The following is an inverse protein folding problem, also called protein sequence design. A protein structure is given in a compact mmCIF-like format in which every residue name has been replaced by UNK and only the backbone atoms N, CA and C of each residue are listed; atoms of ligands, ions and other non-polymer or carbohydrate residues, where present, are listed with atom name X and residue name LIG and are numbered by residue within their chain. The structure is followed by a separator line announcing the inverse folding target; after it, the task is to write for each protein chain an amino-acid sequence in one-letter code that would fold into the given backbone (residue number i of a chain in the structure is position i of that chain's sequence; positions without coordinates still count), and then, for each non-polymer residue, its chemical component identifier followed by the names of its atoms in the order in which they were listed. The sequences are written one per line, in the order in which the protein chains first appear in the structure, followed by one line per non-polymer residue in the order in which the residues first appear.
data_IF_360474850776
#
_entry.id   IF_360474850776
#
_cell.length_a   1.000
_cell.length_b   1.000
_cell.length_c   1.000
_cell.angle_alpha   90.00
_cell.angle_beta   90.00
_cell.angle_gamma   90.00
#
_symmetry.space_group_name_H-M   'P 1'
#
loop_
_entity.id
_entity.type
_entity.pdbx_description
1 polymer ?
#
# COMPACT_ATOMS: atom_id res chain seq x y z
N UNK A 1 71.29 23.38 -9.63
CA UNK A 1 69.75 23.32 -9.65
C UNK A 1 70.28 23.41 -8.05
N UNK A 2 69.52 24.64 -7.07
CA UNK A 2 69.13 24.92 -6.27
C UNK A 2 68.65 23.35 -5.10
N UNK A 3 68.67 23.74 -3.76
CA UNK A 3 67.82 22.26 -3.24
C UNK A 3 66.76 23.16 -3.19
N UNK A 4 66.16 23.98 -3.08
CA UNK A 4 64.89 24.25 -3.42
C UNK A 4 63.89 23.99 -4.84
N UNK A 5 65.06 23.65 -5.59
CA UNK A 5 64.74 23.50 -7.21
C UNK A 5 64.32 22.15 -6.91
N UNK A 6 65.00 21.18 -6.53
CA UNK A 6 64.87 20.03 -6.50
C UNK A 6 63.45 19.17 -5.91
N UNK A 7 63.28 20.28 -4.73
CA UNK A 7 62.43 19.91 -3.70
C UNK A 7 61.00 19.83 -4.63
N UNK A 8 60.80 21.19 -5.51
CA UNK A 8 59.74 21.89 -6.53
C UNK A 8 59.47 20.82 -7.58
N UNK A 9 60.96 20.04 -8.37
CA UNK A 9 60.38 18.97 -9.08
C UNK A 9 60.06 17.65 -8.52
N UNK A 10 60.58 17.71 -7.42
CA UNK A 10 60.01 15.99 -6.29
C UNK A 10 58.63 16.31 -6.36
N UNK A 11 57.97 17.80 -5.53
CA UNK A 11 56.95 17.78 -5.11
C UNK A 11 56.02 17.82 -6.78
N UNK A 12 56.32 18.41 -7.86
CA UNK A 12 55.30 18.63 -9.06
C UNK A 12 55.26 16.73 -10.01
N UNK A 13 56.50 15.88 -9.60
CA UNK A 13 56.50 14.33 -9.82
C UNK A 13 56.00 13.65 -8.71
N UNK A 14 55.56 13.86 -7.55
CA UNK A 14 54.62 13.45 -6.56
C UNK A 14 53.67 13.65 -6.89
N UNK A 15 52.69 14.80 -7.45
CA UNK A 15 51.42 15.22 -7.48
C UNK A 15 51.04 14.84 -8.61
N UNK A 16 52.12 14.63 -9.67
CA UNK A 16 51.60 14.14 -11.41
C UNK A 16 51.14 12.65 -11.09
N UNK A 17 52.17 12.03 -10.41
CA UNK A 17 51.62 10.81 -10.13
C UNK A 17 50.50 10.33 -9.31
N UNK A 18 50.07 11.35 -8.42
CA UNK A 18 49.45 10.61 -7.58
C UNK A 18 47.74 10.74 -8.80
N UNK A 19 48.08 11.74 -9.48
CA UNK A 19 47.11 12.28 -10.44
C UNK A 19 46.71 11.29 -11.15
N UNK A 20 47.70 10.73 -11.92
CA UNK A 20 47.54 9.70 -12.67
C UNK A 20 47.24 8.40 -11.81
N UNK A 21 47.41 8.15 -10.94
CA UNK A 21 47.07 6.73 -10.38
C UNK A 21 45.71 6.75 -9.94
N UNK A 22 44.86 8.51 -9.17
CA UNK A 22 43.70 8.76 -9.33
C UNK A 22 42.51 8.54 -10.79
N UNK A 23 43.05 9.19 -11.48
CA UNK A 23 42.85 9.27 -12.97
C UNK A 23 42.34 7.74 -13.35
N UNK A 24 43.89 6.74 -13.31
CA UNK A 24 43.73 5.20 -13.95
C UNK A 24 42.98 4.33 -12.58
N UNK A 25 42.78 4.84 -11.27
CA UNK A 25 41.44 4.11 -10.42
C UNK A 25 39.77 4.54 -11.23
N UNK A 26 39.75 5.47 -11.48
CA UNK A 26 38.56 6.11 -11.85
C UNK A 26 37.97 5.42 -13.49
N UNK A 27 39.56 5.54 -14.12
CA UNK A 27 39.33 4.68 -15.69
C UNK A 27 39.22 3.36 -15.87
N UNK A 28 39.41 2.74 -14.26
CA UNK A 28 39.70 1.58 -14.73
C UNK A 28 38.40 0.67 -13.43
N UNK A 29 37.51 2.27 -12.72
CA UNK A 29 36.34 1.80 -12.10
C UNK A 29 35.62 0.59 -12.60
N UNK A 30 35.13 -0.30 -12.66
CA UNK A 30 34.54 -1.43 -13.48
C UNK A 30 33.20 -0.53 -13.58
N UNK A 31 32.42 -0.35 -14.44
CA UNK A 31 30.68 0.24 -14.88
C UNK A 31 30.16 -0.56 -13.68
N UNK A 32 29.10 0.32 -12.85
CA UNK A 32 27.92 0.18 -12.14
C UNK A 32 27.51 -0.79 -12.81
N UNK A 33 27.68 -1.98 -11.74
CA UNK A 33 26.57 -3.67 -12.42
C UNK A 33 25.20 -2.84 -12.48
N UNK A 34 24.14 -3.28 -13.29
CA UNK A 34 22.79 -3.28 -13.99
C UNK A 34 22.61 -3.63 -12.19
N UNK A 35 21.06 -2.41 -11.81
CA UNK A 35 20.66 -2.53 -10.86
C UNK A 35 19.93 -4.32 -10.50
N UNK A 36 20.20 -5.17 -9.92
CA UNK A 36 19.28 -6.53 -9.48
C UNK A 36 18.00 -6.05 -9.31
N UNK A 37 17.19 -6.80 -10.11
CA UNK A 37 15.93 -6.60 -9.74
C UNK A 37 15.34 -6.93 -8.67
N UNK A 38 14.36 -6.09 -8.04
CA UNK A 38 13.37 -6.24 -6.48
C UNK A 38 12.33 -6.96 -6.87
N UNK A 39 12.00 -8.27 -6.51
CA UNK A 39 10.93 -8.89 -6.88
C UNK A 39 9.94 -8.61 -5.95
N UNK A 40 8.36 -8.57 -6.26
CA UNK A 40 7.00 -8.35 -5.64
C UNK A 40 6.62 -9.18 -5.19
N UNK A 41 6.52 -9.50 -3.59
CA UNK A 41 5.31 -10.75 -2.87
C UNK A 41 4.02 -9.71 -2.69
N UNK A 42 2.89 -10.53 -2.89
CA UNK A 42 1.30 -9.83 -2.24
C UNK A 42 0.99 -10.47 -1.01
N UNK A 43 0.31 -9.85 -0.05
CA UNK A 43 0.02 -9.63 0.89
C UNK A 43 -1.88 -10.53 0.33
N UNK A 44 -2.56 -11.63 0.60
CA UNK A 44 -3.70 -11.91 0.67
C UNK A 44 -4.27 -11.91 2.05
N UNK A 45 -4.33 -10.61 2.14
CA UNK A 45 -5.18 -10.03 3.54
C UNK A 45 -6.50 -10.32 3.71
N UNK A 46 -7.21 -11.14 3.55
CA UNK A 46 -8.35 -11.52 3.31
C UNK A 46 -9.08 -12.53 3.85
N UNK A 47 -9.75 -12.80 5.07
CA UNK A 47 -10.25 -14.13 5.91
C UNK A 47 -11.55 -14.37 4.77
N UNK A 48 -11.99 -14.02 3.84
CA UNK A 48 -13.28 -14.90 3.35
C UNK A 48 -12.82 -14.53 1.70
N UNK A 49 -12.39 -15.07 1.01
CA UNK A 49 -12.27 -15.01 -0.44
C UNK A 49 -13.94 -14.66 -0.95
N UNK A 50 -13.98 -13.97 -1.90
CA UNK A 50 -14.24 -13.77 -3.18
C UNK A 50 -14.30 -13.73 -4.49
N UNK A 51 -15.34 -13.53 -5.66
CA UNK A 51 -14.26 -13.30 -7.09
C UNK A 51 -13.54 -12.36 -6.92
N UNK A 52 -13.51 -11.16 -6.69
CA UNK A 52 -12.57 -10.34 -6.68
C UNK A 52 -11.05 -10.52 -6.04
N UNK A 53 -11.48 -11.18 -5.19
CA UNK A 53 -9.78 -11.41 -4.80
C UNK A 53 -9.07 -12.69 -5.55
N UNK A 54 -10.09 -13.65 -6.14
CA UNK A 54 -9.52 -14.62 -6.97
C UNK A 54 -9.37 -13.66 -8.28
N UNK A 55 -9.82 -12.76 -8.56
CA UNK A 55 -9.21 -12.14 -9.68
C UNK A 55 -7.91 -10.96 -9.91
N UNK A 56 -8.06 -11.14 -8.37
CA UNK A 56 -7.14 -10.25 -8.46
C UNK A 56 -5.59 -11.26 -7.91
N UNK A 57 -5.87 -11.89 -7.21
CA UNK A 57 -4.74 -13.11 -7.12
C UNK A 57 -4.49 -13.23 -8.90
N UNK A 58 -4.99 -14.19 -9.32
CA UNK A 58 -4.71 -13.92 -11.23
C UNK A 58 -4.35 -13.13 -11.75
N UNK A 59 -4.63 -11.87 -11.42
CA UNK A 59 -3.97 -10.46 -12.22
C UNK A 59 -2.48 -10.06 -11.45
N UNK A 60 -2.31 -10.47 -9.98
CA UNK A 60 -1.15 -10.89 -9.51
C UNK A 60 0.11 -11.64 -9.95
N UNK A 61 -0.45 -12.77 -10.53
CA UNK A 61 0.60 -13.50 -10.58
C UNK A 61 1.67 -13.35 -11.96
N UNK A 62 0.68 -13.43 -12.68
CA UNK A 62 2.03 -12.27 -13.73
C UNK A 62 3.08 -11.57 -13.35
N UNK A 63 3.66 -11.00 -11.94
CA UNK A 63 4.43 -10.31 -11.35
C UNK A 63 4.55 -10.48 -9.67
N UNK A 64 4.16 -11.66 -9.53
CA UNK A 64 4.23 -11.87 -7.95
C UNK A 64 5.95 -12.88 -8.14
N UNK A 65 6.19 -13.02 -6.79
CA UNK A 65 6.87 -13.78 -6.62
C UNK A 65 6.67 -14.92 -5.62
N UNK A 66 6.07 -14.35 -4.69
CA UNK A 66 5.30 -15.04 -4.05
C UNK A 66 3.81 -14.42 -3.49
N UNK A 67 2.49 -15.02 -2.79
CA UNK A 67 1.95 -14.73 -2.38
C UNK A 67 1.98 -15.17 -0.72
N UNK A 68 1.79 -14.22 -0.04
CA UNK A 68 1.57 -14.53 1.75
C UNK A 68 0.20 -14.36 1.82
N UNK A 69 -0.46 -15.26 2.49
CA UNK A 69 -1.58 -15.70 2.56
C UNK A 69 -1.99 -15.45 3.47
N UNK A 70 -3.14 -14.81 4.26
CA UNK A 70 -3.66 -14.83 6.09
C UNK A 70 -4.59 -15.73 5.77
N UNK A 71 -4.47 -16.89 7.10
CA UNK A 71 -4.97 -18.14 7.17
C UNK A 71 -6.10 -17.83 8.21
N UNK A 72 -5.78 -17.18 9.02
CA UNK A 72 -6.41 -16.62 10.22
C UNK A 72 -6.12 -15.62 11.22
N UNK A 73 -6.76 -15.41 12.20
CA UNK A 73 -6.00 -14.30 13.40
C UNK A 73 -6.41 -15.21 14.73
N UNK A 74 -5.13 -15.91 15.57
CA UNK A 74 -5.27 -15.99 17.26
C UNK A 74 -5.13 -15.21 18.09
N UNK A 75 -6.30 -15.04 18.40
CA UNK A 75 -6.70 -13.91 19.54
C UNK A 75 -6.35 -14.90 21.12
N UNK A 76 -5.35 -14.27 21.52
CA UNK A 76 -5.12 -14.52 23.18
C UNK A 76 -6.18 -13.69 23.86
N UNK A 77 -6.58 -14.00 24.83
CA UNK A 77 -7.36 -13.53 25.88
C UNK A 77 -8.20 -13.89 27.02
N UNK A 78 -7.18 -13.61 27.92
CA UNK A 78 -7.81 -13.83 29.43
C UNK A 78 -7.35 -15.77 29.53
N UNK A 79 -6.00 -16.23 29.21
CA UNK A 79 -5.84 -17.43 29.43
C UNK A 79 -5.96 -18.55 27.90
N UNK A 80 -7.22 -17.54 27.31
CA UNK A 80 -7.80 -18.50 26.23
C UNK A 80 -7.27 -18.07 24.41
N UNK A 81 -7.12 -19.22 23.53
CA UNK A 81 -6.74 -18.89 22.19
C UNK A 81 -7.49 -19.50 21.61
N UNK A 82 -8.58 -18.17 20.50
CA UNK A 82 -9.68 -18.10 19.77
C UNK A 82 -8.62 -17.87 18.50
N UNK A 83 -8.73 -18.36 17.09
CA UNK A 83 -8.51 -18.69 15.85
C UNK A 83 -10.35 -18.01 15.31
N UNK A 84 -10.14 -16.63 14.94
CA UNK A 84 -10.67 -16.22 13.45
C UNK A 84 -10.58 -16.61 12.51
N UNK A 85 -10.64 -17.91 11.98
CA UNK A 85 -10.35 -18.55 11.10
C UNK A 85 -10.27 -18.08 9.23
N UNK A 86 -9.46 -17.71 8.93
CA UNK A 86 -9.97 -17.47 7.44
C UNK A 86 -9.99 -18.65 6.49
N UNK A 87 -10.52 -18.39 5.15
CA UNK A 87 -11.02 -19.74 4.13
C UNK A 87 -10.51 -18.90 2.94
N UNK A 88 -8.64 -19.39 2.24
CA UNK A 88 -7.91 -19.15 0.98
C UNK A 88 -8.51 -19.86 0.75
N UNK A 89 -8.94 -19.46 -0.95
CA UNK A 89 -9.27 -20.33 -2.08
C UNK A 89 -8.09 -21.04 -2.33
N UNK A 90 -7.75 -22.02 -1.68
CA UNK A 90 -6.80 -23.06 -2.33
C UNK A 90 -6.81 -23.61 -3.49
N UNK A 91 -8.06 -23.90 -4.11
CA UNK A 91 -7.82 -23.92 -5.46
C UNK A 91 -7.75 -23.06 -6.79
N UNK A 92 -8.03 -21.55 -6.09
CA UNK A 92 -7.17 -20.62 -6.76
C UNK A 92 -5.80 -20.52 -7.16
N UNK A 93 -5.45 -20.79 -5.95
CA UNK A 93 -3.93 -20.74 -5.80
C UNK A 93 -3.12 -22.07 -6.19
N UNK A 94 -3.54 -22.69 -6.56
CA UNK A 94 -2.94 -23.86 -7.00
C UNK A 94 -2.64 -23.80 -8.77
N UNK A 95 -3.72 -22.79 -8.80
CA UNK A 95 -3.29 -22.49 -10.78
C UNK A 95 -2.38 -21.12 -11.21
N UNK A 96 -2.23 -20.62 -9.88
CA UNK A 96 -1.33 -19.67 -9.79
C UNK A 96 0.38 -20.31 -9.65
N UNK A 97 1.26 -19.81 -10.65
CA UNK A 97 2.30 -20.17 -10.85
C UNK A 97 3.25 -19.76 -9.55
N UNK A 98 2.85 -18.85 -8.86
CA UNK A 98 3.80 -18.15 -7.93
C UNK A 98 3.07 -19.05 -6.34
N UNK A 99 4.09 -19.20 -5.64
CA UNK A 99 4.34 -20.08 -4.70
C UNK A 99 3.82 -19.06 -3.17
N UNK A 100 3.17 -20.46 -1.88
CA UNK A 100 2.34 -19.16 -1.55
C UNK A 100 3.26 -19.59 0.26
N UNK A 101 3.25 -18.47 1.04
CA UNK A 101 3.68 -18.69 2.26
C UNK A 101 2.25 -18.47 3.21
N UNK A 102 2.29 -19.15 3.94
CA UNK A 102 0.72 -18.93 4.81
C UNK A 102 0.90 -18.07 5.95
N UNK A 103 0.46 -17.08 6.65
CA UNK A 103 0.33 -15.95 7.19
C UNK A 103 -0.67 -16.13 8.22
N UNK A 104 0.13 -16.56 9.57
CA UNK A 104 -1.07 -16.38 10.83
C UNK A 104 -0.49 -15.47 11.69
N UNK A 105 -1.53 -14.72 12.32
CA UNK A 105 -1.44 -13.52 12.77
C UNK A 105 -1.59 -13.80 14.02
N UNK A 106 -1.28 -13.24 15.29
CA UNK A 106 -1.49 -13.15 16.20
C UNK A 106 -1.53 -12.05 17.05
N UNK A 107 -2.16 -11.94 18.04
CA UNK A 107 -2.40 -10.39 18.99
C UNK A 107 -1.45 -10.07 19.97
N UNK A 108 -1.39 -9.34 20.49
CA UNK A 108 -0.17 -8.49 21.66
C UNK A 108 0.04 -9.80 22.76
N UNK A 109 -1.34 -9.63 23.47
CA UNK A 109 -1.53 -11.37 24.50
C UNK A 109 -0.90 -12.35 24.64
N UNK A 110 -0.67 -12.87 23.25
CA UNK A 110 0.22 -14.58 22.72
C UNK A 110 1.45 -13.89 24.17
N UNK A 111 2.01 -13.20 24.11
CA UNK A 111 3.31 -13.31 25.17
C UNK A 111 3.52 -12.98 26.37
N UNK A 112 2.36 -13.45 26.83
CA UNK A 112 1.52 -13.36 28.24
C UNK A 112 1.61 -14.81 28.68
N UNK A 113 1.10 -15.47 27.59
CA UNK A 113 0.69 -17.21 27.05
C UNK A 113 2.08 -17.93 27.10
N UNK A 114 3.24 -17.13 26.39
CA UNK A 114 4.39 -18.00 26.00
C UNK A 114 5.42 -17.79 27.43
N UNK A 115 5.25 -16.46 28.26
CA UNK A 115 5.90 -16.77 29.39
C UNK A 115 5.17 -17.74 30.75
N UNK A 116 4.19 -18.19 31.01
CA UNK A 116 3.46 -18.80 31.50
C UNK A 116 3.31 -19.78 31.49
N UNK A 117 2.61 -20.92 32.28
CA UNK A 117 2.29 -22.29 32.15
C UNK A 117 1.47 -22.56 31.33
N UNK A 118 0.61 -22.14 30.33
CA UNK A 118 0.31 -22.56 29.13
C UNK A 118 0.45 -22.27 28.01
N UNK A 119 2.58 -22.04 28.02
CA UNK A 119 3.31 -22.16 26.79
C UNK A 119 3.38 -22.77 25.71
N UNK A 120 3.46 -24.10 26.34
CA UNK A 120 3.06 -25.36 25.32
C UNK A 120 1.82 -25.42 24.37
N UNK A 121 0.91 -25.36 25.41
CA UNK A 121 -0.86 -24.89 25.21
C UNK A 121 -0.71 -24.25 23.54
N UNK A 122 0.04 -23.33 23.96
CA UNK A 122 0.21 -22.10 23.04
C UNK A 122 0.85 -22.24 21.80
N UNK A 123 2.17 -23.08 22.04
CA UNK A 123 2.72 -23.46 20.94
C UNK A 123 2.08 -24.51 19.41
N UNK A 124 1.49 -25.35 20.31
CA UNK A 124 0.86 -26.38 19.99
C UNK A 124 -0.18 -25.80 19.29
N UNK A 125 -1.50 -24.98 19.74
CA UNK A 125 -2.10 -24.52 18.99
C UNK A 125 -1.90 -23.83 17.62
N UNK A 126 -0.84 -23.19 17.88
CA UNK A 126 -0.19 -22.14 16.44
C UNK A 126 0.61 -23.36 15.64
N UNK A 127 0.71 -24.16 15.85
CA UNK A 127 1.12 -25.40 15.13
C UNK A 127 -0.16 -26.38 14.28
N UNK A 128 -0.82 -26.56 15.17
CA UNK A 128 -2.42 -27.51 15.05
C UNK A 128 -2.68 -26.40 13.75
N UNK A 129 -2.99 -25.13 14.27
CA UNK A 129 -3.45 -24.26 13.32
C UNK A 129 -2.78 -24.08 11.59
N UNK A 130 -1.28 -24.07 11.61
CA UNK A 130 -0.49 -23.83 10.42
C UNK A 130 -0.51 -25.52 9.68
N UNK A 131 -0.74 -26.17 10.37
CA UNK A 131 -0.94 -27.81 9.54
C UNK A 131 -2.08 -28.08 9.52
N UNK A 132 -3.26 -27.39 9.85
CA UNK A 132 -4.50 -28.15 9.36
C UNK A 132 -4.39 -26.98 7.90
N UNK A 133 -3.86 -25.80 7.83
CA UNK A 133 -3.96 -25.13 6.23
C UNK A 133 -3.01 -25.57 5.51
N UNK A 134 -1.69 -26.36 6.01
CA UNK A 134 -0.75 -26.39 4.56
C UNK A 134 -1.29 -27.97 4.59
N UNK A 135 -2.13 -29.19 4.91
CA UNK A 135 -2.52 -30.01 5.38
C UNK A 135 -3.76 -29.93 3.69
N UNK A 136 -4.57 -28.78 4.29
CA UNK A 136 -5.97 -28.39 2.99
C UNK A 136 -5.07 -27.86 1.68
N UNK A 137 -3.99 -27.22 1.78
CA UNK A 137 -3.27 -26.33 0.27
C UNK A 137 -3.05 -27.62 -0.13
N UNK A 138 -2.30 -28.40 0.44
CA UNK A 138 -1.85 -29.79 -0.21
C UNK A 138 -3.02 -30.57 -0.98
N UNK A 139 -3.69 -30.97 -0.14
CA UNK A 139 -4.97 -31.16 -0.57
C UNK A 139 -5.16 -30.65 -1.97
N UNK A 140 -5.54 -29.82 -2.22
CA UNK A 140 -5.50 -28.87 -3.17
C UNK A 140 -4.47 -28.91 -4.42
N UNK A 141 -3.07 -29.07 -3.84
CA UNK A 141 -1.87 -29.30 -5.03
C UNK A 141 -1.53 -27.80 -4.90
N UNK A 142 -1.77 -26.56 -4.08
CA UNK A 142 -1.24 -25.56 -3.68
C UNK A 142 0.48 -26.03 -3.43
N UNK A 143 1.13 -25.20 -3.99
CA UNK A 143 2.71 -25.06 -3.75
C UNK A 143 3.03 -23.93 -2.61
N UNK A 144 3.19 -24.93 -1.25
CA UNK A 144 3.56 -24.25 -0.11
C UNK A 144 5.03 -23.79 0.08
N UNK A 145 5.63 -22.95 -0.08
CA UNK A 145 6.58 -22.70 -0.05
C UNK A 145 7.39 -22.50 1.45
N UNK A 146 6.74 -20.97 2.85
CA UNK A 146 6.86 -20.90 3.49
C UNK A 146 5.37 -20.70 4.48
N UNK A 147 5.89 -20.63 6.01
CA UNK A 147 5.17 -20.03 6.96
C UNK A 147 5.84 -18.68 7.12
N UNK A 148 5.02 -18.23 7.99
CA UNK A 148 4.96 -16.81 8.65
C UNK A 148 4.12 -16.45 9.53
N UNK A 149 4.60 -16.37 10.63
CA UNK A 149 4.10 -15.72 12.08
C UNK A 149 4.20 -14.18 11.72
N UNK A 150 2.79 -13.49 12.05
CA UNK A 150 2.24 -12.19 12.15
C UNK A 150 2.08 -12.11 13.24
N UNK A 151 2.88 -11.57 14.25
CA UNK A 151 2.18 -11.44 15.38
C UNK A 151 2.99 -10.03 16.06
N UNK A 152 1.79 -9.49 16.59
CA UNK A 152 1.46 -8.15 17.00
C UNK A 152 2.33 -8.16 18.59
N UNK A 153 3.72 -8.40 18.42
CA UNK A 153 4.64 -8.22 19.71
C UNK A 153 4.90 -7.18 19.83
N UNK A 154 4.87 -6.76 21.33
CA UNK A 154 5.31 -5.74 22.01
C UNK A 154 6.90 -5.90 22.13
N UNK A 155 7.91 -4.78 21.53
CA UNK A 155 9.25 -4.75 21.57
C UNK A 155 9.78 -5.60 22.86
N UNK A 156 9.62 -5.26 23.72
CA UNK A 156 9.72 -5.87 25.65
C UNK A 156 9.22 -7.33 25.45
N UNK A 157 8.41 -7.78 24.60
CA UNK A 157 8.27 -9.46 24.50
C UNK A 157 8.90 -10.55 23.45
N UNK A 158 9.88 -9.59 22.47
CA UNK A 158 10.90 -10.40 21.21
C UNK A 158 11.68 -11.34 22.05
N UNK A 159 12.38 -11.65 23.08
CA UNK A 159 12.48 -12.60 23.80
C UNK A 159 11.32 -14.00 23.88
N UNK A 160 10.24 -13.59 23.88
CA UNK A 160 9.22 -14.63 24.03
C UNK A 160 8.91 -14.90 23.00
N UNK A 161 8.85 -14.09 21.97
CA UNK A 161 8.35 -14.87 20.32
C UNK A 161 9.64 -15.24 20.18
N UNK A 162 10.68 -15.72 20.44
CA UNK A 162 12.06 -16.45 20.19
C UNK A 162 11.54 -17.83 20.34
N UNK A 163 10.62 -17.94 21.91
CA UNK A 163 10.76 -19.01 22.41
C UNK A 163 9.48 -20.07 21.51
N UNK A 164 8.93 -19.04 21.15
CA UNK A 164 7.63 -19.69 19.83
C UNK A 164 8.31 -20.19 18.76
N UNK A 165 9.29 -19.07 18.08
CA UNK A 165 10.21 -19.19 17.30
C UNK A 165 11.12 -20.66 16.66
N UNK A 166 11.99 -20.71 17.72
CA UNK A 166 12.46 -21.94 18.29
C UNK A 166 11.82 -23.51 18.27
N UNK A 167 11.03 -23.22 19.14
CA UNK A 167 9.80 -24.46 19.01
C UNK A 167 9.18 -24.66 18.10
N UNK A 168 8.31 -23.72 16.96
CA UNK A 168 8.32 -24.27 15.65
C UNK A 168 9.40 -24.65 14.70
N UNK A 169 10.26 -23.89 14.54
CA UNK A 169 11.43 -24.19 13.77
C UNK A 169 11.69 -25.77 13.31
N UNK A 170 12.11 -26.87 14.17
CA UNK A 170 12.31 -28.35 13.78
C UNK A 170 11.12 -28.34 13.28
N UNK A 171 9.89 -28.08 13.33
CA UNK A 171 8.69 -28.99 12.74
C UNK A 171 8.84 -28.67 11.30
N UNK A 172 9.07 -27.57 10.79
CA UNK A 172 8.54 -27.37 9.48
C UNK A 172 9.86 -27.10 9.05
N UNK A 173 10.71 -27.83 9.06
CA UNK A 173 12.10 -27.90 8.47
C UNK A 173 12.65 -27.68 7.09
N UNK A 174 11.79 -27.98 6.03
CA UNK A 174 11.90 -27.43 4.75
C UNK A 174 10.98 -26.19 4.16
N UNK A 175 10.39 -25.82 4.78
CA UNK A 175 9.34 -24.57 4.83
C UNK A 175 10.48 -23.56 4.62
N UNK A 176 10.29 -22.27 4.64
CA UNK A 176 11.05 -21.31 4.67
C UNK A 176 10.12 -20.73 6.34
N UNK A 177 10.37 -20.49 6.87
CA UNK A 177 10.05 -19.43 8.33
C UNK A 177 10.35 -18.04 8.03
N UNK A 178 9.54 -17.76 8.34
CA UNK A 178 9.65 -15.77 8.47
C UNK A 178 8.32 -14.92 9.64
N UNK A 179 9.06 -14.19 9.93
CA UNK A 179 7.81 -12.86 11.12
C UNK A 179 7.80 -11.61 10.36
N UNK A 180 6.52 -10.84 10.48
CA UNK A 180 6.71 -9.61 10.19
C UNK A 180 7.07 -9.03 11.54
N UNK A 181 8.17 -7.81 11.24
CA UNK A 181 8.92 -7.16 11.87
C UNK A 181 9.16 -5.77 11.92
N UNK A 182 8.49 -5.26 12.93
CA UNK A 182 8.56 -3.27 13.36
C UNK A 182 9.72 -2.46 13.24
N UNK A 183 9.99 -1.24 12.16
CA UNK A 183 11.25 -0.89 12.41
C UNK A 183 11.58 -0.34 13.79
N UNK A 184 10.78 -0.06 14.75
CA UNK A 184 11.34 -0.08 16.14
C UNK A 184 12.61 -1.50 16.68
N UNK A 185 12.11 -2.51 16.18
CA UNK A 185 12.62 -3.77 16.78
C UNK A 185 14.10 -3.84 16.26
N UNK A 186 14.36 -2.90 15.45
CA UNK A 186 15.85 -3.25 14.57
C UNK A 186 17.00 -2.89 15.29
N UNK A 187 16.84 -1.75 16.92
CA UNK A 187 17.75 -1.71 17.48
C UNK A 187 17.76 -2.71 18.64
N UNK A 188 17.00 -3.52 18.82
CA UNK A 188 17.42 -4.60 20.12
C UNK A 188 17.86 -6.03 19.50
N UNK A 189 18.83 -5.90 20.59
CA UNK A 189 19.74 -7.32 20.43
C UNK A 189 18.97 -9.15 20.44
N UNK A 190 17.86 -8.48 21.08
CA UNK A 190 16.72 -9.99 21.09
C UNK A 190 15.87 -10.06 19.54
N UNK A 191 16.03 -8.98 19.13
CA UNK A 191 15.67 -9.00 17.19
C UNK A 191 16.94 -10.15 16.42
N UNK A 192 17.80 -9.17 16.91
CA UNK A 192 19.10 -10.00 16.03
C UNK A 192 18.91 -11.76 16.27
N UNK A 193 18.49 -11.99 17.71
CA UNK A 193 18.55 -13.42 17.93
C UNK A 193 17.12 -14.10 17.15
N UNK A 194 16.38 -13.41 17.51
CA UNK A 194 14.80 -14.02 16.78
C UNK A 194 14.73 -14.15 15.64
N UNK A 195 15.51 -13.38 14.78
CA UNK A 195 16.02 -13.63 13.47
C UNK A 195 16.91 -14.98 13.07
N UNK A 196 18.02 -15.16 13.85
CA UNK A 196 18.72 -15.54 12.95
C UNK A 196 18.69 -17.18 12.93
N UNK A 197 17.45 -17.89 13.05
CA UNK A 197 17.46 -19.02 12.81
C UNK A 197 16.21 -19.07 11.13
N UNK A 198 15.59 -17.98 10.83
CA UNK A 198 14.91 -17.16 10.26
C UNK A 198 15.58 -17.23 8.80
N UNK A 199 14.44 -17.64 7.44
CA UNK A 199 14.83 -17.52 6.27
C UNK A 199 14.97 -16.26 5.96
N UNK A 200 14.08 -15.38 6.12
CA UNK A 200 13.80 -14.00 6.04
C UNK A 200 12.75 -13.31 7.42
N UNK A 201 12.86 -11.98 7.06
CA UNK A 201 11.73 -11.35 8.19
C UNK A 201 11.15 -10.05 7.33
N UNK A 202 10.15 -9.83 7.18
CA UNK A 202 9.48 -8.81 6.52
C UNK A 202 9.34 -7.81 7.02
N UNK A 203 9.91 -6.43 7.03
CA UNK A 203 9.97 -5.14 7.35
C UNK A 203 8.79 -4.20 6.88
N UNK A 204 8.11 -4.09 8.35
CA UNK A 204 6.92 -3.16 7.87
C UNK A 204 6.77 -1.79 8.62
N UNK A 205 7.09 -1.06 7.12
CA UNK A 205 7.39 0.18 7.65
C UNK A 205 6.02 1.18 7.51
N UNK A 206 5.30 0.89 7.41
CA UNK A 206 3.62 1.20 7.57
C UNK A 206 3.37 1.49 9.08
N UNK A 207 2.59 1.89 9.93
CA UNK A 207 2.22 2.15 10.64
C UNK A 207 1.22 2.78 11.29
N UNK A 208 -0.14 2.86 11.83
CA UNK A 208 -1.02 4.12 12.27
C UNK A 208 -1.28 4.12 13.53
N UNK A 209 -0.65 5.80 13.90
CA UNK A 209 -1.20 6.18 15.24
C UNK A 209 -2.27 6.60 15.65
N UNK A 210 -3.07 6.43 16.27
CA UNK A 210 -4.23 6.40 16.97
C UNK A 210 -4.80 8.37 17.29
N UNK A 211 -5.52 9.08 15.88
CA UNK A 211 -5.52 10.32 16.32
C UNK A 211 -6.00 10.71 17.19
N UNK A 212 -5.80 11.79 17.83
CA UNK A 212 -6.73 12.13 18.67
C UNK A 212 -7.60 13.56 18.51
N UNK A 213 -7.31 14.06 17.57
CA UNK A 213 -8.71 15.18 16.74
C UNK A 213 -8.54 14.57 15.40
N UNK A 214 -9.77 15.76 14.68
CA UNK A 214 -10.10 15.56 13.49
C UNK A 214 -8.87 16.01 12.60
N UNK A 215 -8.97 17.23 12.94
CA UNK A 215 -7.34 17.99 12.37
C UNK A 215 -6.34 17.78 12.32
N UNK A 216 -6.03 16.51 12.98
CA UNK A 216 -4.37 16.09 13.11
C UNK A 216 -4.14 15.46 11.78
N UNK A 217 -2.98 15.85 11.64
CA UNK A 217 -2.17 15.44 10.64
C UNK A 217 -1.82 13.76 10.88
N UNK A 218 -3.07 13.00 9.54
CA UNK A 218 -2.54 11.14 9.91
C UNK A 218 -1.68 10.64 8.83
N UNK A 219 -0.49 9.94 9.26
CA UNK A 219 0.41 9.46 8.27
C UNK A 219 0.52 8.11 8.36
N UNK A 220 0.09 7.03 7.29
CA UNK A 220 0.18 6.20 7.51
C UNK A 220 1.33 5.23 6.83
N UNK A 221 2.35 5.61 6.01
CA UNK A 221 3.92 5.56 6.26
C UNK A 221 4.82 7.02 5.75
N UNK A 222 5.72 6.81 6.77
CA UNK A 222 6.43 8.12 7.13
C UNK A 222 7.44 7.34 5.91
N UNK A 223 7.31 7.98 4.85
CA UNK A 223 8.52 7.75 3.92
C UNK A 223 9.94 7.89 3.73
N UNK A 224 9.65 9.57 5.36
CA UNK A 224 11.23 10.08 4.88
C UNK A 224 12.10 9.21 5.87
N UNK A 225 11.43 7.75 6.97
CA UNK A 225 11.90 7.68 8.08
C UNK A 225 12.56 6.05 7.54
N UNK A 226 12.16 5.60 5.88
CA UNK A 226 12.52 4.62 5.19
C UNK A 226 14.01 4.22 4.97
N UNK A 227 14.80 5.31 4.50
CA UNK A 227 15.95 5.14 4.53
C UNK A 227 16.99 4.66 5.59
N UNK A 228 16.62 5.27 6.51
CA UNK A 228 17.42 5.45 8.18
C UNK A 228 16.88 3.52 8.04
N UNK A 229 15.50 3.27 7.66
CA UNK A 229 14.94 1.68 8.37
C UNK A 229 16.19 0.66 7.72
N UNK A 230 16.31 1.18 6.43
CA UNK A 230 16.70 0.37 5.15
C UNK A 230 18.03 0.45 5.67
N UNK A 231 18.91 1.15 6.31
CA UNK A 231 20.18 0.99 6.65
C UNK A 231 20.74 0.37 7.64
N UNK A 232 19.56 0.21 8.82
CA UNK A 232 19.08 -0.46 9.61
C UNK A 232 19.50 -1.63 9.43
N UNK A 233 18.36 -2.21 8.23
CA UNK A 233 17.99 -3.59 8.28
C UNK A 233 19.45 -4.15 7.32
N UNK A 234 20.49 -3.42 6.58
CA UNK A 234 21.25 -3.84 5.73
C UNK A 234 22.53 -3.78 6.61
N UNK A 235 22.22 -3.29 8.09
CA UNK A 235 23.79 -3.72 8.76
C UNK A 235 23.56 -4.96 9.93
N UNK A 236 22.11 -5.36 9.88
CA UNK A 236 22.00 -6.36 10.64
C UNK A 236 22.14 -7.54 9.73
N UNK A 237 22.15 -7.27 8.40
CA UNK A 237 22.28 -8.01 7.32
C UNK A 237 21.60 -9.86 7.23
N UNK A 238 20.53 -9.68 7.96
CA UNK A 238 19.70 -10.82 7.70
C UNK A 238 18.74 -10.61 6.42
N UNK A 239 18.75 -11.60 6.01
CA UNK A 239 17.71 -11.69 4.59
C UNK A 239 16.12 -10.89 4.61
N UNK A 240 15.65 -9.75 4.05
CA UNK A 240 14.55 -9.24 4.26
C UNK A 240 13.00 -8.46 3.11
N UNK A 241 12.00 -8.80 3.57
CA UNK A 241 11.17 -8.01 2.58
C UNK A 241 10.99 -6.72 3.03
N UNK A 242 10.50 -5.52 2.33
CA UNK A 242 9.91 -4.54 2.97
C UNK A 242 8.61 -4.62 2.28
N UNK A 243 7.78 -4.35 3.37
CA UNK A 243 6.44 -4.34 3.64
C UNK A 243 5.80 -2.60 3.37
N UNK A 244 5.47 -2.80 2.17
CA UNK A 244 5.02 -1.73 1.44
C UNK A 244 3.39 -1.69 1.32
N UNK A 245 2.71 -0.30 2.31
CA UNK A 245 1.59 -0.01 1.85
C UNK A 245 0.88 0.28 0.87
N UNK A 246 -0.87 -0.23 0.34
CA UNK A 246 -1.07 0.03 -1.44
C UNK A 246 -2.86 0.61 -0.87
N UNK A 247 -2.91 0.87 0.62
CA UNK A 247 -4.40 0.87 1.44
C UNK A 247 -4.66 2.48 2.20
N UNK A 248 -5.43 2.55 2.47
CA UNK A 248 -5.95 3.45 3.14
C UNK A 248 -6.76 3.40 4.91
N UNK A 249 -7.27 4.19 5.92
CA UNK A 249 -8.14 4.13 6.46
C UNK A 249 -9.08 4.84 6.28
N UNK A 250 -10.50 4.69 7.32
CA UNK A 250 -11.41 5.64 7.41
C UNK A 250 -10.97 5.75 9.00
N UNK A 251 -11.39 7.12 9.34
CA UNK A 251 -11.46 7.46 10.62
C UNK A 251 -12.90 8.26 11.02
N UNK A 252 -13.62 7.75 12.04
CA UNK A 252 -15.04 8.16 12.38
C UNK A 252 -14.89 8.99 13.40
N UNK A 253 -15.00 10.33 13.41
CA UNK A 253 -15.01 11.10 14.80
C UNK A 253 -15.95 11.40 15.25
N UNK A 254 -16.86 11.55 16.28
CA UNK A 254 -17.99 12.64 17.12
C UNK A 254 -17.98 14.37 16.57
N UNK A 255 -19.02 14.36 16.79
CA UNK A 255 -19.50 15.79 16.34
C UNK A 255 -18.61 16.97 17.17
N UNK A 256 -17.87 16.61 18.34
CA UNK A 256 -17.22 17.38 19.16
C UNK A 256 -15.10 16.80 18.52
N UNK A 257 -15.25 16.01 17.43
CA UNK A 257 -13.84 15.84 16.56
C UNK A 257 -12.90 14.64 17.21
N UNK A 258 -13.72 14.15 18.50
CA UNK A 258 -13.09 12.98 19.18
C UNK A 258 -12.92 11.33 18.27
N UNK A 259 -11.95 11.08 18.22
CA UNK A 259 -11.92 9.56 17.55
C UNK A 259 -12.96 8.48 18.19
N UNK A 260 -13.35 7.74 17.35
CA UNK A 260 -14.82 7.05 17.79
C UNK A 260 -13.80 5.62 17.25
N UNK A 261 -13.61 5.23 16.14
CA UNK A 261 -13.65 4.55 15.15
C UNK A 261 -12.54 4.05 14.22
N UNK A 262 -12.26 3.31 13.79
CA UNK A 262 -11.54 3.24 12.03
C UNK A 262 -11.97 1.95 11.72
N UNK A 263 -11.92 2.02 10.59
CA UNK A 263 -12.31 0.75 9.12
C UNK A 263 -10.82 1.03 7.89
N UNK A 264 -10.59 -0.67 8.25
CA UNK A 264 -9.66 -0.82 7.26
C UNK A 264 -9.90 -1.90 6.46
N UNK A 265 -11.01 -1.93 6.30
CA UNK A 265 -12.01 -2.82 5.46
C UNK A 265 -12.75 -2.45 4.96
N UNK A 266 -13.67 -3.11 3.56
CA UNK A 266 -15.43 -3.02 4.04
C UNK A 266 -16.11 -1.69 3.47
N UNK A 267 -17.36 -1.79 3.43
CA UNK A 267 -17.94 -1.27 3.27
C UNK A 267 -18.07 0.42 4.26
N UNK A 268 -18.29 1.67 3.46
CA UNK A 268 -18.24 2.41 4.36
C UNK A 268 -19.34 2.63 5.62
N UNK A 269 -18.32 2.93 6.84
CA UNK A 269 -18.84 2.71 8.03
C UNK A 269 -20.62 3.70 7.94
N UNK A 270 -21.70 2.76 8.73
CA UNK A 270 -23.33 3.47 8.45
C UNK A 270 -22.88 4.72 9.69
N UNK A 271 -22.30 6.05 9.31
CA UNK A 271 -22.40 7.05 10.06
C UNK A 271 -23.50 7.56 10.41
N UNK A 272 -23.84 8.12 11.64
CA UNK A 272 -24.96 9.27 12.08
C UNK A 272 -24.65 10.33 11.41
N UNK A 273 -25.24 11.41 11.24
CA UNK A 273 -25.27 12.82 10.91
C UNK A 273 -24.04 13.41 12.38
N UNK A 274 -24.09 12.92 13.07
CA UNK A 274 -23.36 14.02 13.84
C UNK A 274 -22.00 13.23 14.22
N UNK A 275 -21.77 12.54 13.10
CA UNK A 275 -20.15 11.63 12.91
C UNK A 275 -19.99 12.66 11.84
N UNK A 276 -18.25 12.23 11.94
CA UNK A 276 -17.30 13.07 10.76
C UNK A 276 -16.48 12.01 10.40
N UNK A 277 -16.42 11.93 9.27
CA UNK A 277 -15.53 10.81 8.18
C UNK A 277 -14.62 11.45 7.98
N UNK A 278 -13.18 11.03 7.98
CA UNK A 278 -12.02 11.26 7.50
C UNK A 278 -11.39 9.68 6.94
N UNK A 279 -11.08 10.09 5.37
CA UNK A 279 -10.43 8.73 4.56
C UNK A 279 -8.82 9.24 4.43
N UNK A 280 -8.27 8.65 4.70
CA UNK A 280 -6.69 8.56 4.42
C UNK A 280 -6.25 7.60 3.67
N UNK A 281 -5.56 7.97 2.90
CA UNK A 281 -5.09 6.60 1.92
C UNK A 281 -3.41 7.30 1.96
N UNK A 282 -2.72 5.86 1.78
CA UNK A 282 -1.18 6.13 1.28
C UNK A 282 -1.06 6.84 -0.03
N UNK A 283 0.08 7.88 0.37
CA UNK A 283 0.18 8.27 -0.89
C UNK A 283 1.16 7.98 -1.88
N UNK A 284 0.75 7.60 -3.42
CA UNK A 284 1.21 6.63 -4.10
C UNK A 284 2.91 7.11 -4.57
N UNK A 285 2.94 8.32 -4.95
CA UNK A 285 3.54 9.03 -5.63
C UNK A 285 5.21 9.17 -4.35
N UNK A 286 4.68 9.22 -2.74
CA UNK A 286 5.93 9.22 -2.40
C UNK A 286 6.18 7.95 -2.03
N UNK A 287 5.61 6.70 -1.91
CA UNK A 287 6.20 5.50 -2.17
C UNK A 287 6.50 5.65 -3.14
N UNK A 288 6.41 5.54 -4.65
CA UNK A 288 6.95 5.21 -6.01
C UNK A 288 8.15 6.14 -6.07
N UNK A 289 8.29 7.22 -5.25
CA UNK A 289 10.03 7.71 -5.10
C UNK A 289 10.37 6.67 -4.03
N UNK A 290 10.24 6.40 -2.80
CA UNK A 290 10.66 5.34 -2.35
C UNK A 290 10.75 3.76 -3.45
N UNK A 291 10.03 3.59 -3.95
CA UNK A 291 10.61 2.83 -5.15
C UNK A 291 11.95 2.84 -6.08
N UNK A 292 11.88 3.94 -6.13
CA UNK A 292 12.60 4.64 -7.20
C UNK A 292 14.11 4.22 -6.57
N UNK A 293 14.05 5.28 -5.67
CA UNK A 293 15.55 5.27 -4.98
C UNK A 293 16.35 4.05 -4.62
N UNK A 294 15.14 2.56 -4.01
CA UNK A 294 15.47 1.58 -3.73
C UNK A 294 16.06 0.76 -5.05
N UNK A 295 15.31 0.73 -6.06
CA UNK A 295 15.93 0.16 -7.39
C UNK A 295 16.92 0.72 -8.06
N UNK A 296 17.61 1.98 -7.57
CA UNK A 296 18.54 2.60 -8.19
C UNK A 296 19.57 2.39 -7.76
N UNK A 297 19.44 1.89 -6.07
CA UNK A 297 20.33 1.11 -5.33
C UNK A 297 19.65 0.53 -4.37
N UNK A 298 19.78 -1.15 -4.90
CA UNK A 298 18.64 -1.83 -3.76
C UNK A 298 19.59 -2.01 -2.33
N UNK A 299 19.06 -1.98 -1.57
CA UNK A 299 20.12 -2.34 -0.37
C UNK A 299 20.44 -3.71 0.12
N UNK A 300 21.50 -3.66 0.72
CA UNK A 300 22.09 -5.43 1.05
C UNK A 300 20.95 -6.10 2.11
N UNK A 301 20.93 -7.32 1.67
CA UNK A 301 19.60 -8.66 2.26
C UNK A 301 18.70 -7.78 1.69
N UNK A 302 18.10 -7.06 0.75
CA UNK A 302 16.90 -6.68 0.49
C UNK A 302 16.73 -8.07 -0.44
N UNK A 303 15.58 -8.79 0.18
CA UNK A 303 15.19 -9.66 -0.73
C UNK A 303 14.02 -9.71 -1.72
N UNK A 304 13.26 -8.41 -1.47
CA UNK A 304 11.77 -7.97 -2.11
C UNK A 304 11.17 -6.78 -1.63
N UNK A 305 9.77 -6.42 -2.50
CA UNK A 305 8.94 -6.04 -1.47
C UNK A 305 7.82 -7.20 -1.30
N UNK A 306 6.91 -6.61 -0.54
CA UNK A 306 5.57 -7.18 -0.22
C UNK A 306 4.72 -5.83 -0.35
N UNK A 307 3.75 -6.07 -1.33
CA UNK A 307 2.88 -4.64 -1.26
C UNK A 307 1.41 -5.44 -0.19
N UNK A 308 1.27 -4.56 0.75
CA UNK A 308 0.13 -4.69 2.04
C UNK A 308 -0.97 -3.50 1.64
N UNK A 309 -2.08 -3.99 1.28
CA UNK A 309 -2.77 -5.50 0.77
C UNK A 309 -2.38 -5.70 -0.79
N UNK A 310 -2.76 -6.87 -1.52
CA UNK A 310 -3.00 -7.08 -3.03
C UNK A 310 -4.44 -5.94 -2.90
N UNK A 311 -4.49 -5.61 -4.17
CA UNK A 311 -5.65 -4.33 -4.43
C UNK A 311 -6.43 -5.80 -5.10
N UNK A 312 -7.97 -5.57 -4.32
CA UNK A 312 -8.83 -5.93 -4.79
C UNK A 312 -9.92 -5.02 -5.02
N UNK A 313 -10.90 -5.20 -6.29
CA UNK A 313 -11.50 -4.30 -7.20
C UNK A 313 -13.00 -3.79 -6.00
N UNK A 314 -13.29 -4.58 -5.04
CA UNK A 314 -14.20 -4.43 -4.15
C UNK A 314 -13.59 -3.58 -3.14
N UNK A 315 -12.85 -3.62 -3.01
CA UNK A 315 -12.21 -2.42 -1.74
C UNK A 315 -11.58 -1.28 -2.10
N UNK A 316 -12.70 -0.54 -1.40
CA UNK A 316 -12.60 0.99 -1.42
C UNK A 316 -11.18 1.74 -1.23
N UNK A 317 -10.28 0.96 0.07
CA UNK A 317 -9.75 1.78 0.91
C UNK A 317 -8.62 0.46 0.19
N UNK A 318 -8.31 0.57 -0.65
CA UNK A 318 -7.12 -0.02 -1.56
C UNK A 318 -7.23 0.67 -2.96
N UNK A 319 -5.98 0.95 -3.56
CA UNK A 319 -5.52 1.77 -4.82
C UNK A 319 -5.99 0.59 -5.74
N UNK A 320 -6.51 1.43 -6.68
CA UNK A 320 -6.67 0.68 -7.84
C UNK A 320 -5.46 -0.11 -8.79
N UNK A 321 -5.36 -1.19 -9.38
CA UNK A 321 -4.61 -2.11 -9.97
C UNK A 321 -3.74 -0.42 -11.17
N UNK A 322 -3.81 -0.17 -11.78
CA UNK A 322 -3.00 0.82 -12.51
C UNK A 322 -2.56 1.64 -11.49
N UNK A 323 -2.64 2.47 -10.39
CA UNK A 323 -2.05 3.25 -9.56
C UNK A 323 -0.78 1.78 -8.92
N UNK A 324 -1.07 0.68 -8.79
CA UNK A 324 0.27 -0.10 -7.60
C UNK A 324 1.22 -0.97 -9.35
N UNK A 325 0.76 -0.56 -10.47
CA UNK A 325 1.26 -0.85 -11.99
C UNK A 325 2.76 0.40 -11.69
N UNK A 326 2.06 1.37 -11.79
CA UNK A 326 3.02 2.52 -11.97
C UNK A 326 3.93 2.60 -10.39
N UNK A 327 3.23 2.42 -9.35
CA UNK A 327 4.40 2.95 -8.25
C UNK A 327 5.39 1.56 -8.14
N UNK A 328 5.00 0.43 -8.67
CA UNK A 328 6.18 -0.80 -8.98
C UNK A 328 7.27 -0.50 -10.01
N UNK A 329 6.85 -0.19 -10.74
CA UNK A 329 7.78 0.56 -11.87
C UNK A 329 8.87 2.04 -11.45
N UNK A 330 8.29 2.17 -9.80
CA UNK A 330 9.04 3.72 -9.46
C UNK A 330 7.91 4.93 -10.46
N UNK A 331 6.83 4.96 -10.97
CA UNK A 331 6.58 6.22 -11.43
C UNK A 331 5.48 6.81 -10.74
N UNK A 332 5.33 7.86 -10.62
CA UNK A 332 4.25 8.47 -9.94
C UNK A 332 3.33 8.47 -10.81
N UNK A 333 2.01 7.56 -10.41
CA UNK A 333 0.74 7.12 -10.84
C UNK A 333 0.32 9.35 -11.46
N UNK A 334 -0.45 8.80 -12.73
CA UNK A 334 -1.33 10.23 -12.84
C UNK A 334 -2.49 10.25 -12.34
N UNK A 335 -2.76 11.66 -12.39
CA UNK A 335 -4.43 11.87 -11.69
C UNK A 335 -5.06 12.76 -12.50
N UNK A 336 -5.69 12.37 -14.01
CA UNK A 336 -6.41 12.90 -14.64
C UNK A 336 -7.91 13.03 -15.00
N UNK A 337 -8.60 13.92 -14.79
CA UNK A 337 -10.27 13.56 -14.83
C UNK A 337 -10.85 14.90 -16.53
N UNK A 338 -11.37 13.98 -17.30
CA UNK A 338 -11.77 15.00 -18.39
C UNK A 338 -13.66 14.63 -18.02
N UNK A 339 -13.93 15.79 -18.84
CA UNK A 339 -15.43 15.76 -18.38
C UNK A 339 -15.85 16.24 -19.90
N UNK A 340 -17.13 15.51 -20.39
CA UNK A 340 -17.56 15.89 -21.41
C UNK A 340 -19.02 16.24 -21.86
N UNK A 341 -19.40 17.19 -22.74
CA UNK A 341 -20.83 17.13 -22.81
C UNK A 341 -21.56 16.56 -23.80
N UNK A 342 -22.41 15.74 -23.54
CA UNK A 342 -23.11 15.15 -24.80
C UNK A 342 -24.42 15.42 -24.91
N UNK A 343 -24.96 15.82 -26.58
CA UNK A 343 -26.16 16.00 -26.72
C UNK A 343 -26.93 14.98 -27.42
N UNK A 344 -27.47 13.98 -26.53
CA UNK A 344 -28.07 12.66 -27.16
C UNK A 344 -29.24 13.38 -27.70
N UNK A 345 -30.35 14.17 -27.42
CA UNK A 345 -31.49 14.86 -28.47
C UNK A 345 -31.49 16.16 -28.03
N UNK A 346 -32.31 17.48 -28.98
CA UNK A 346 -31.83 18.82 -29.02
C UNK A 346 -32.66 19.07 -27.84
N UNK A 347 -31.63 20.28 -27.04
CA UNK A 347 -31.60 20.72 -25.96
C UNK A 347 -31.56 19.90 -24.85
N UNK A 348 -31.40 18.56 -24.85
CA UNK A 348 -30.67 17.71 -23.66
C UNK A 348 -29.21 17.38 -23.94
N UNK A 349 -28.60 18.20 -22.63
CA UNK A 349 -26.86 18.04 -22.56
C UNK A 349 -26.86 16.69 -21.05
N UNK A 350 -25.80 16.15 -21.32
CA UNK A 350 -25.49 15.33 -20.64
C UNK A 350 -24.22 15.39 -20.13
N UNK A 351 -23.45 15.23 -19.18
CA UNK A 351 -21.66 15.78 -18.31
C UNK A 351 -21.81 14.43 -17.95
N UNK A 352 -20.85 13.65 -18.85
CA UNK A 352 -20.33 12.65 -18.45
C UNK A 352 -18.91 12.89 -17.64
N UNK A 353 -18.54 12.48 -16.88
CA UNK A 353 -17.00 12.71 -15.97
C UNK A 353 -16.70 11.39 -16.33
N UNK A 354 -15.33 11.45 -16.85
CA UNK A 354 -14.35 10.10 -17.06
C UNK A 354 -12.86 10.45 -15.94
N UNK A 355 -12.51 9.78 -15.44
CA UNK A 355 -11.25 9.29 -14.74
C UNK A 355 -10.63 8.56 -15.98
N UNK A 356 -9.49 9.34 -16.68
CA UNK A 356 -8.13 9.33 -17.38
C UNK A 356 -6.80 8.83 -16.78
N UNK A 357 -6.66 9.04 -15.91
CA UNK A 357 -5.93 9.00 -14.92
C UNK A 357 -5.31 6.96 -14.40
N UNK A 358 -4.63 7.38 -13.50
CA UNK A 358 -4.06 5.80 -12.70
C UNK A 358 -5.03 5.86 -11.32
N UNK A 359 -5.05 7.00 -10.91
CA UNK A 359 -5.39 7.34 -9.21
C UNK A 359 -6.83 7.39 -9.16
N UNK A 360 -7.31 6.68 -7.76
CA UNK A 360 -8.41 6.56 -7.08
C UNK A 360 -8.62 7.48 -6.06
N UNK A 361 -8.48 8.69 -5.72
CA UNK A 361 -8.19 9.67 -4.66
C UNK A 361 -9.81 9.86 -3.84
N UNK A 362 -9.72 9.76 -2.58
CA UNK A 362 -10.96 10.09 -1.87
C UNK A 362 -11.81 11.12 -1.47
N UNK A 363 -10.79 12.28 -2.09
CA UNK A 363 -11.33 13.65 -1.96
C UNK A 363 -12.47 13.25 -3.19
N UNK A 364 -13.71 14.72 -3.65
CA UNK A 364 -14.44 15.08 -4.31
C UNK A 364 -13.56 15.70 -5.59
N UNK A 365 -13.89 15.13 -6.72
CA UNK A 365 -13.78 16.13 -8.06
C UNK A 365 -14.64 17.57 -8.01
N UNK A 366 -14.33 18.24 -8.68
CA UNK A 366 -14.97 19.52 -9.16
C UNK A 366 -14.69 20.15 -10.55
N UNK A 367 -16.36 20.08 -10.77
CA UNK A 367 -16.38 20.77 -12.87
C UNK A 367 -17.17 22.01 -12.53
N UNK A 368 -16.47 22.89 -13.54
CA UNK A 368 -17.34 24.32 -13.16
C UNK A 368 -18.22 24.10 -14.86
N UNK A 369 -18.94 24.40 -14.73
CA UNK A 369 -20.45 24.82 -16.00
C UNK A 369 -20.80 25.51 -16.64
N UNK A 370 -20.06 26.21 -17.21
CA UNK A 370 -21.05 27.74 -17.52
C UNK A 370 -22.01 27.36 -18.73
N UNK A 371 -22.99 28.22 -18.65
CA UNK A 371 -24.27 28.23 -19.43
C UNK A 371 -25.10 29.45 -19.42
N UNK A 372 -25.58 30.22 -20.86
CA UNK A 372 -26.29 31.52 -20.98
C UNK A 372 -26.81 31.15 -20.09
N UNK A 373 -26.98 32.66 -19.16
CA UNK A 373 -28.00 32.87 -18.30
C UNK A 373 -29.84 32.74 -18.51
N UNK A 374 -30.47 32.08 -17.79
CA UNK A 374 -31.97 31.77 -17.92
C UNK A 374 -32.28 30.83 -18.84
N UNK A 375 -31.11 29.89 -19.88
CA UNK A 375 -31.04 28.83 -20.58
C UNK A 375 -31.43 27.87 -20.35
N UNK A 376 -31.06 27.25 -18.93
CA UNK A 376 -31.66 26.21 -18.11
C UNK A 376 -33.13 25.82 -17.91
N UNK A 377 -33.80 25.11 -18.51
CA UNK A 377 -35.37 24.68 -18.32
C UNK A 377 -35.45 23.58 -17.07
N UNK A 378 -34.51 22.93 -16.96
CA UNK A 378 -34.69 21.48 -16.08
C UNK A 378 -33.31 21.19 -15.91
N UNK A 379 -32.89 20.59 -14.77
CA UNK A 379 -31.22 19.63 -14.56
C UNK A 379 -31.68 18.71 -13.77
N UNK A 380 -30.79 17.88 -13.25
CA UNK A 380 -30.53 16.76 -12.10
C UNK A 380 -29.18 16.21 -12.02
N UNK A 381 -28.65 16.13 -10.49
CA UNK A 381 -27.51 15.38 -10.89
C UNK A 381 -27.60 14.00 -10.38
N UNK A 382 -26.30 12.98 -10.95
CA UNK A 382 -26.17 11.67 -10.88
C UNK A 382 -25.24 11.18 -9.90
N UNK A 383 -25.22 10.09 -9.54
CA UNK A 383 -23.62 9.35 -9.08
C UNK A 383 -23.16 10.03 -8.13
N UNK A 384 -23.81 10.86 -7.06
CA UNK A 384 -23.35 11.26 -5.65
C UNK A 384 -22.97 12.82 -6.34
N UNK A 385 -22.96 13.25 -7.11
CA UNK A 385 -22.54 14.44 -8.08
C UNK A 385 -23.66 15.55 -7.15
N UNK A 386 -23.35 16.92 -6.43
CA UNK A 386 -24.62 17.54 -6.15
C UNK A 386 -23.60 19.09 -7.02
N UNK A 387 -24.86 19.93 -6.74
CA UNK A 387 -24.41 21.46 -7.64
C UNK A 387 -24.28 22.13 -5.53
N UNK A 388 -22.58 22.65 -6.04
CA UNK A 388 -22.49 23.29 -4.56
C UNK A 388 -23.19 25.03 -4.82
N UNK A 389 -22.83 25.38 -5.93
CA UNK A 389 -23.59 26.99 -6.26
C UNK A 389 -23.92 27.11 -7.30
N UNK A 390 -25.36 27.56 -7.25
CA UNK A 390 -26.11 28.06 -8.69
C UNK A 390 -25.62 29.73 -9.23
N UNK A 391 -24.69 29.94 -9.46
CA UNK A 391 -24.63 31.15 -10.06
C UNK A 391 -25.52 31.57 -11.15
N UNK A 392 -25.58 32.65 -12.01
CA UNK A 392 -26.72 33.33 -13.16
C UNK A 392 -26.01 32.62 -14.25
N UNK A 393 -24.88 32.54 -14.27
CA UNK A 393 -24.24 31.64 -15.74
C UNK A 393 -23.18 30.48 -15.71
N UNK A 394 -23.41 30.16 -14.18
CA UNK A 394 -22.58 28.91 -13.69
C UNK A 394 -23.20 28.36 -12.81
N UNK A 395 -22.69 26.85 -12.57
CA UNK A 395 -22.67 26.30 -11.20
C UNK A 395 -21.51 25.39 -11.42
N UNK A 396 -21.13 24.93 -9.89
CA UNK A 396 -20.04 23.88 -9.85
C UNK A 396 -20.30 22.97 -9.38
N UNK A 397 -20.27 21.51 -9.78
CA UNK A 397 -20.76 20.31 -9.65
C UNK A 397 -19.49 19.75 -8.70
N UNK A 398 -19.75 18.90 -7.48
CA UNK A 398 -18.93 18.18 -6.95
C UNK A 398 -19.68 16.87 -6.54
N UNK A 399 -18.60 15.89 -6.54
CA UNK A 399 -19.00 14.54 -6.12
C UNK A 399 -17.95 13.85 -6.53
N UNK A 400 -17.95 12.43 -6.23
CA UNK A 400 -16.77 11.05 -6.19
C UNK A 400 -16.11 11.43 -7.35
N UNK A 401 -14.86 10.67 -7.34
CA UNK A 401 -13.85 10.41 -8.32
C UNK A 401 -14.31 8.88 -9.05
N UNK A 402 -14.66 9.30 -10.29
CA UNK A 402 -14.90 7.83 -10.86
C UNK A 402 -12.99 6.68 -10.94
N UNK A 403 -13.92 5.41 -10.91
CA UNK A 403 -12.47 4.61 -10.52
C UNK A 403 -12.17 4.56 -12.27
N UNK A 404 -10.39 4.55 -12.25
CA UNK A 404 -9.74 4.63 -13.52
C UNK A 404 -10.34 4.17 -14.58
N UNK A 405 -10.53 4.33 -15.93
CA UNK A 405 -10.56 4.36 -16.94
C UNK A 405 -12.53 4.01 -16.87
N UNK A 406 -13.44 4.39 -15.75
CA UNK A 406 -14.82 4.45 -16.06
C UNK A 406 -15.01 5.81 -16.04
N UNK A 407 -16.60 6.18 -17.08
CA UNK A 407 -16.97 7.46 -17.51
C UNK A 407 -18.45 7.15 -16.62
N UNK A 408 -18.85 8.69 -15.92
CA UNK A 408 -20.28 8.50 -14.88
C UNK A 408 -21.25 9.88 -15.55
N UNK A 409 -22.24 9.44 -15.57
CA UNK A 409 -23.13 10.58 -15.89
C UNK A 409 -23.18 11.52 -14.59
N UNK A 410 -22.70 12.77 -14.43
CA UNK A 410 -22.86 13.53 -13.41
C UNK A 410 -24.07 14.32 -12.88
N UNK A 411 -24.67 14.86 -14.36
CA UNK A 411 -25.11 15.62 -14.55
C UNK A 411 -25.92 15.61 -15.69
N UNK A 412 -27.33 16.29 -15.81
CA UNK A 412 -28.11 16.62 -17.41
C UNK A 412 -28.97 17.66 -17.34
N UNK A 413 -28.72 18.25 -18.41
CA UNK A 413 -29.11 19.94 -18.48
C UNK A 413 -30.13 20.06 -19.80
N UNK A 414 -31.65 20.44 -19.54
CA UNK A 414 -32.49 20.62 -20.30
C UNK A 414 -32.31 21.92 -20.79
N UNK A 415 -32.08 22.23 -21.88
CA UNK A 415 -31.67 24.00 -22.28
C UNK A 415 -32.96 24.47 -23.34
N UNK A 416 -32.79 25.97 -22.91
CA UNK A 416 -34.32 26.45 -24.30
C UNK A 416 -33.59 26.20 -25.53
N UNK A 417 -34.12 25.83 -26.45
CA UNK A 417 -33.80 25.54 -27.70
C UNK A 417 -33.34 27.15 -28.10
N UNK A 418 -31.73 26.82 -29.02
CA UNK A 418 -31.49 27.91 -29.66
C UNK A 418 -31.31 27.79 -31.35
N UNK A 419 -31.52 29.47 -31.52
CA UNK A 419 -31.45 29.42 -32.96
C UNK A 419 -30.67 30.35 -33.41
N UNK A 420 -29.57 30.44 -34.19
CA UNK A 420 -29.38 29.70 -35.42
C UNK A 420 -27.98 28.84 -35.28
N UNK A 421 -27.37 27.71 -35.73
CA UNK A 421 -26.38 27.02 -35.57
C UNK A 421 -24.98 27.93 -35.61
N UNK A 422 -25.04 28.99 -35.91
CA UNK A 422 -24.09 29.68 -35.67
C UNK A 422 -23.14 30.45 -34.18
N UNK A 423 -24.27 29.51 -33.20
CA UNK A 423 -24.26 30.37 -31.92
C UNK A 423 -23.38 29.84 -31.07
N UNK A 424 -22.23 30.01 -30.21
CA UNK A 424 -21.62 28.97 -28.80
C UNK A 424 -22.24 27.93 -28.64
N UNK A 425 -21.74 26.82 -27.84
CA UNK A 425 -22.81 26.10 -27.31
C UNK A 425 -23.28 26.78 -26.07
N UNK A 426 -24.88 26.66 -25.34
CA UNK A 426 -25.30 27.25 -24.75
C UNK A 426 -24.98 27.14 -23.13
N UNK A 427 -24.39 25.38 -23.19
CA UNK A 427 -23.47 24.94 -22.00
C UNK A 427 -22.50 24.94 -22.74
N UNK A 428 -21.36 24.68 -21.48
CA UNK A 428 -19.89 24.56 -21.58
C UNK A 428 -19.19 23.94 -20.35
N UNK A 429 -18.17 22.80 -20.14
CA UNK A 429 -17.80 22.87 -18.90
C UNK A 429 -16.18 22.83 -19.18
N UNK A 430 -15.71 23.23 -17.95
CA UNK A 430 -14.41 23.63 -17.24
C UNK A 430 -13.09 22.55 -17.47
N UNK A 431 -12.50 22.63 -17.11
CA UNK A 431 -11.56 21.53 -16.08
C UNK A 431 -12.41 20.49 -14.73
N UNK A 432 -11.74 19.83 -14.82
CA UNK A 432 -12.12 18.75 -13.67
C UNK A 432 -10.67 18.68 -12.81
N UNK A 433 -10.92 19.29 -11.50
CA UNK A 433 -10.07 19.10 -10.69
C UNK A 433 -10.56 17.77 -9.13
N UNK A 434 -9.24 18.20 -8.20
CA UNK A 434 -9.75 17.80 -7.42
C UNK A 434 -9.76 18.33 -6.27
N UNK A 435 -10.91 18.50 -5.48
CA UNK A 435 -11.40 19.06 -4.64
C UNK A 435 -9.80 19.03 -3.21
N UNK A 436 -9.02 20.79 -3.32
CA UNK A 436 -8.39 20.89 -2.26
C UNK A 436 -8.87 20.77 -1.13
N UNK A 437 -8.06 19.62 -0.14
CA UNK A 437 -8.30 20.24 1.08
C UNK A 437 -7.67 21.09 1.63
N UNK A 438 -8.81 22.67 2.11
CA UNK A 438 -8.20 23.29 2.68
C UNK A 438 -7.31 22.37 3.77
N UNK A 439 -5.94 23.14 3.51
CA UNK A 439 -4.50 23.33 4.52
C UNK A 439 -4.86 24.18 5.95
#
# INVERSE_FOLDING_TARGET
MTQSQKDAIWFTIAVSLSAVILAGLWMNAPAPAPPRPVPSAYYVWQLQWNDDVRDAVRLADATANAFMVLIGEVNAAGGELRLQRGYPDWNALSKAHSPVTIVLRANAALGDLLQGEARERAIDYIADTLDAAIAEANTKGTTIRGIQLDYDCPSAKLASYEILVDALRPRYGKLEMSITALPTWLKWRDFEQLIDTLTYYVLQVHSLEKPTAFDQPITLCDTGRIPGYLRRAASIGAPYYLALPTYGYRFVFDEHGKFVSIVAEGPAPVVNSRQRVRTVMTDPGDIAATVRAIRANPPHALAGYVWFRLPVASDELNWPWPTLEAVRDGRTPKTVFTAELRNPSPGLYELHITNAGETWPPQPIRAMISYTPNAILASDTHNGFVAESRMTSSTILSGPAPRPGQSVLSAWFRMTPSRPESSPPAITVGHVELENSHE
#
